data_IF_506312543465
#
_entry.id   IF_506312543465
#
_cell.length_a   1.000
_cell.length_b   1.000
_cell.length_c   1.000
_cell.angle_alpha   90.00
_cell.angle_beta   90.00
_cell.angle_gamma   90.00
#
_symmetry.space_group_name_H-M   'P 1'
#
loop_
_entity.id
_entity.type
_entity.pdbx_description
1 polymer ?
#
# COMPACT_ATOMS: atom_id res chain seq x y z
N UNK A 1 -2.24 -9.59 -16.26
CA UNK A 1 -3.52 -10.61 -15.86
C UNK A 1 -4.42 -8.89 -15.50
N UNK A 2 -4.98 -8.76 -16.48
CA UNK A 2 -6.31 -7.86 -16.94
C UNK A 2 -6.97 -8.13 -18.04
N UNK A 3 -7.81 -8.84 -18.35
CA UNK A 3 -8.87 -9.35 -19.01
C UNK A 3 -10.14 -9.99 -18.18
N UNK A 4 -10.99 -8.97 -18.54
CA UNK A 4 -12.71 -8.76 -17.95
C UNK A 4 -13.23 -8.25 -16.90
N UNK A 5 -12.47 -6.45 -17.28
CA UNK A 5 -13.13 -5.78 -16.02
C UNK A 5 -14.10 -4.77 -17.03
N UNK A 6 -15.39 -4.16 -16.12
CA UNK A 6 -16.59 -3.58 -16.45
C UNK A 6 -15.29 -1.36 -16.73
N UNK A 7 -16.19 -0.57 -18.04
CA UNK A 7 -15.29 0.64 -17.88
C UNK A 7 -15.19 1.58 -16.79
N UNK A 8 -15.29 1.20 -15.99
CA UNK A 8 -15.43 1.65 -14.41
C UNK A 8 -14.26 1.58 -13.67
N UNK A 9 -13.89 -0.23 -13.10
CA UNK A 9 -12.99 -0.76 -13.29
C UNK A 9 -11.67 -0.51 -13.72
N UNK A 10 -11.55 -0.59 -15.21
CA UNK A 10 -10.79 -0.18 -15.82
C UNK A 10 -9.90 1.45 -15.10
N UNK A 11 -10.69 2.26 -15.28
CA UNK A 11 -10.68 3.40 -14.95
C UNK A 11 -9.81 3.58 -13.55
N UNK A 12 -10.13 3.28 -12.30
CA UNK A 12 -9.84 3.17 -11.06
C UNK A 12 -8.51 2.33 -10.93
N UNK A 13 -8.19 1.34 -11.75
CA UNK A 13 -7.10 0.55 -11.82
C UNK A 13 -5.88 1.26 -12.46
N UNK A 14 -6.54 1.95 -13.62
CA UNK A 14 -5.49 2.77 -14.24
C UNK A 14 -4.69 3.70 -13.54
N UNK A 15 -5.25 4.09 -11.87
CA UNK A 15 -4.82 5.25 -10.93
C UNK A 15 -3.57 4.77 -10.20
N UNK A 16 -3.59 3.11 -10.36
CA UNK A 16 -2.42 2.58 -9.63
C UNK A 16 -1.06 2.69 -10.71
N UNK A 17 -0.23 2.87 -10.53
CA UNK A 17 0.68 3.32 -11.36
C UNK A 17 1.81 2.35 -10.69
N UNK A 18 2.62 1.27 -11.53
CA UNK A 18 3.13 0.31 -11.42
C UNK A 18 4.59 0.97 -12.02
N UNK A 19 5.90 0.69 -11.28
CA UNK A 19 7.38 1.35 -11.01
C UNK A 19 7.73 -0.08 -11.54
N UNK A 20 8.58 -0.38 -12.61
CA UNK A 20 9.16 -1.19 -13.10
C UNK A 20 10.74 -1.53 -12.35
N UNK A 21 11.10 -2.71 -12.43
CA UNK A 21 12.49 -2.59 -11.94
C UNK A 21 13.49 -2.36 -12.90
N UNK A 22 13.23 -2.10 -13.94
CA UNK A 22 14.29 -1.02 -14.48
C UNK A 22 13.79 0.06 -14.49
N UNK A 23 13.14 0.87 -14.27
CA UNK A 23 12.37 2.38 -13.74
C UNK A 23 13.16 2.67 -12.29
N UNK A 24 13.35 2.29 -12.08
CA UNK A 24 13.66 2.28 -10.06
C UNK A 24 14.74 3.43 -9.78
N UNK A 25 15.61 3.61 -11.11
CA UNK A 25 16.08 4.78 -10.75
C UNK A 25 16.29 5.84 -12.04
N UNK A 26 15.26 5.47 -13.42
CA UNK A 26 15.14 6.55 -13.69
C UNK A 26 14.28 7.79 -13.59
N UNK A 27 14.79 9.32 -13.24
CA UNK A 27 14.49 10.12 -12.82
C UNK A 27 13.27 10.71 -13.48
N UNK A 28 13.30 10.64 -15.31
CA UNK A 28 12.52 11.12 -15.83
C UNK A 28 11.19 10.54 -16.05
N UNK A 29 11.20 8.80 -15.90
CA UNK A 29 9.52 8.25 -15.65
C UNK A 29 9.50 8.36 -14.10
N UNK A 30 9.88 8.66 -13.41
CA UNK A 30 9.38 9.54 -11.91
C UNK A 30 8.90 10.78 -11.69
N UNK A 31 9.36 11.10 -12.70
CA UNK A 31 8.60 12.77 -13.12
C UNK A 31 7.25 12.63 -13.73
N UNK A 32 7.53 11.93 -14.93
CA UNK A 32 6.13 11.74 -15.69
C UNK A 32 5.25 10.50 -14.63
N UNK A 33 5.49 9.91 -13.79
CA UNK A 33 4.38 9.21 -12.70
C UNK A 33 3.79 10.51 -11.94
N UNK A 34 4.83 11.23 -11.63
CA UNK A 34 4.10 12.50 -10.98
C UNK A 34 3.12 13.61 -11.30
N UNK A 35 3.34 13.93 -12.25
CA UNK A 35 2.86 14.90 -13.14
C UNK A 35 1.53 14.07 -13.76
N UNK A 36 1.14 12.45 -13.69
CA UNK A 36 -0.19 12.32 -13.54
C UNK A 36 -0.96 12.26 -12.84
N UNK A 37 0.13 12.38 -11.24
CA UNK A 37 -1.14 12.51 -9.97
C UNK A 37 -1.45 13.39 -9.87
N UNK A 38 -3.25 12.83 -9.49
CA UNK A 38 -4.07 14.06 -8.77
C UNK A 38 -3.87 14.17 -7.17
N UNK A 39 -5.00 14.28 -6.59
CA UNK A 39 -4.71 14.49 -5.06
C UNK A 39 -4.35 13.25 -4.28
N UNK A 40 -3.92 11.92 -4.92
CA UNK A 40 -3.57 11.06 -4.50
C UNK A 40 -2.14 9.88 -5.54
N UNK A 41 -1.10 10.26 -5.29
CA UNK A 41 -0.40 9.10 -6.24
C UNK A 41 -0.22 7.69 -5.35
N UNK A 42 -0.60 6.43 -6.39
CA UNK A 42 -0.47 5.16 -5.92
C UNK A 42 0.87 4.57 -6.57
N UNK A 43 1.65 4.47 -6.02
CA UNK A 43 2.75 3.60 -6.72
C UNK A 43 2.77 2.19 -6.23
N UNK A 44 3.04 1.08 -7.17
CA UNK A 44 3.30 -0.20 -6.88
C UNK A 44 4.66 -0.27 -7.29
N UNK A 45 5.39 -1.08 -6.72
CA UNK A 45 6.48 -1.67 -6.83
C UNK A 45 6.57 -3.68 -6.19
N UNK A 46 6.67 -4.44 -7.41
CA UNK A 46 7.11 -5.78 -7.50
C UNK A 46 8.45 -5.83 -7.84
N UNK A 47 9.52 -6.39 -6.92
CA UNK A 47 11.05 -6.74 -7.12
C UNK A 47 10.94 -7.71 -6.22
N UNK A 48 12.55 -8.02 -6.35
CA UNK A 48 13.40 -8.88 -4.93
C UNK A 48 13.36 -7.79 -4.33
N UNK A 49 13.52 -7.98 -2.62
CA UNK A 49 14.32 -7.55 -1.82
C UNK A 49 14.57 -7.43 -0.97
N UNK A 50 15.17 -7.04 0.21
CA UNK A 50 15.32 -7.15 1.72
C UNK A 50 14.98 -5.75 2.49
N UNK A 51 15.25 -5.41 3.37
CA UNK A 51 14.59 -4.41 4.90
C UNK A 51 15.32 -2.99 3.78
N UNK A 52 14.13 -2.39 3.85
CA UNK A 52 14.65 -0.49 3.21
C UNK A 52 15.23 -0.94 1.51
N UNK A 53 15.12 -2.14 1.17
CA UNK A 53 16.17 -2.13 -0.62
C UNK A 53 15.00 -2.61 -0.88
N UNK A 54 15.13 -2.61 -2.55
CA UNK A 54 14.52 -3.54 -3.64
C UNK A 54 15.41 -3.40 -4.81
N UNK A 55 15.98 -4.76 -5.44
CA UNK A 55 16.46 -4.82 -6.35
C UNK A 55 15.90 -3.86 -8.04
N UNK A 56 16.75 -3.57 -8.88
CA UNK A 56 16.54 -3.28 -10.16
C UNK A 56 16.50 -5.03 -10.98
N UNK A 57 16.32 -4.42 -12.24
CA UNK A 57 16.97 -5.47 -13.41
C UNK A 57 17.94 -6.13 -13.59
N UNK A 58 18.79 -5.09 -12.99
CA UNK A 58 20.28 -5.52 -13.25
C UNK A 58 20.98 -5.64 -12.00
N UNK A 59 20.01 -6.35 -10.92
CA UNK A 59 20.55 -7.15 -9.98
C UNK A 59 20.93 -5.93 -8.43
N UNK A 60 21.05 -4.28 -8.98
CA UNK A 60 21.57 -3.30 -8.00
C UNK A 60 20.38 -3.07 -7.05
N UNK A 61 20.74 -3.09 -5.72
CA UNK A 61 20.09 -2.48 -4.78
C UNK A 61 19.79 -1.12 -5.14
N UNK A 62 18.39 -0.72 -4.84
CA UNK A 62 17.55 0.58 -4.63
C UNK A 62 17.07 0.56 -3.42
N UNK A 63 17.77 1.57 -2.66
CA UNK A 63 16.89 2.58 -1.36
C UNK A 63 15.71 2.53 -1.48
N UNK A 64 14.55 2.35 -0.81
CA UNK A 64 13.22 2.81 -0.71
C UNK A 64 13.36 4.18 -0.38
N UNK A 65 14.11 4.68 0.41
CA UNK A 65 14.39 6.09 0.63
C UNK A 65 14.63 7.18 -0.48
N UNK A 66 15.62 6.39 -1.10
CA UNK A 66 15.68 7.29 -2.48
C UNK A 66 14.39 7.40 -3.62
N UNK A 67 13.91 6.15 -3.59
CA UNK A 67 13.00 5.96 -4.59
C UNK A 67 11.15 7.17 -4.09
N UNK A 68 10.91 7.43 -2.63
CA UNK A 68 10.27 8.25 -2.38
C UNK A 68 11.06 9.34 -2.07
N UNK A 69 12.14 9.45 -2.26
CA UNK A 69 12.52 11.15 -2.48
C UNK A 69 12.28 11.64 -3.61
N UNK A 70 11.88 10.74 -4.90
CA UNK A 70 11.19 11.40 -5.84
C UNK A 70 10.20 12.38 -5.63
N UNK A 71 9.53 11.83 -4.85
CA UNK A 71 7.98 12.03 -4.67
C UNK A 71 7.70 13.13 -3.34
N UNK A 72 8.99 13.70 -3.32
CA UNK A 72 9.05 14.94 -2.45
C UNK A 72 9.02 16.27 -3.56
N UNK A 73 8.79 17.68 -2.69
CA UNK A 73 9.03 18.75 -3.13
C UNK A 73 7.60 18.97 -3.29
N UNK A 74 7.63 20.52 -3.73
CA UNK A 74 6.51 21.05 -3.86
C UNK A 74 5.23 20.71 -4.32
N UNK A 75 5.49 20.25 -5.77
CA UNK A 75 4.36 19.39 -6.78
C UNK A 75 3.82 18.60 -6.41
N UNK A 76 4.06 17.82 -4.82
CA UNK A 76 3.64 16.76 -4.61
C UNK A 76 3.18 17.03 -2.96
N UNK A 77 3.57 17.88 -2.86
CA UNK A 77 3.30 18.20 -0.71
C UNK A 77 2.47 18.77 -0.56
N UNK A 78 0.71 18.71 -0.92
CA UNK A 78 -0.51 18.49 -0.57
C UNK A 78 -1.35 17.14 -1.48
N UNK A 79 -0.54 16.45 -2.16
CA UNK A 79 -0.51 15.14 -2.72
C UNK A 79 -0.50 13.97 -1.47
N UNK A 80 -1.72 13.20 -1.36
CA UNK A 80 -1.43 11.90 -0.38
C UNK A 80 0.10 11.20 -1.19
N UNK A 81 0.36 9.96 -0.92
CA UNK A 81 1.40 9.17 -1.29
C UNK A 81 1.15 7.77 -0.98
N UNK A 82 0.87 6.95 -1.72
CA UNK A 82 0.54 5.65 -0.97
C UNK A 82 1.66 4.70 -1.69
N UNK A 83 2.49 3.96 -1.40
CA UNK A 83 3.36 3.07 -2.21
C UNK A 83 2.77 1.76 -1.61
N UNK A 84 2.81 0.50 -2.43
CA UNK A 84 2.69 -0.66 -2.39
C UNK A 84 3.57 -0.82 -2.90
N UNK A 85 4.58 -1.98 -2.03
CA UNK A 85 5.72 -2.58 -2.55
C UNK A 85 5.91 -4.08 -2.03
N UNK A 86 5.42 -5.19 -2.71
CA UNK A 86 6.04 -6.26 -2.98
C UNK A 86 7.04 -7.00 -3.26
N UNK A 87 7.82 -6.75 -1.98
CA UNK A 87 9.26 -7.42 -2.02
C UNK A 87 9.40 -7.98 -0.75
N UNK A 88 10.36 -9.29 -0.57
CA UNK A 88 10.87 -9.92 0.64
C UNK A 88 11.39 -8.63 1.59
N UNK A 89 11.45 -9.08 2.41
CA UNK A 89 12.21 -7.84 3.72
C UNK A 89 13.38 -8.90 4.77
N UNK A 90 13.39 -10.28 3.73
CA UNK A 90 14.05 -11.11 4.63
C UNK A 90 14.02 -12.31 4.21
N UNK A 91 15.43 -13.24 4.52
CA UNK A 91 15.06 -14.58 4.10
C UNK A 91 14.41 -15.26 4.95
N UNK A 92 13.48 -15.38 5.94
CA UNK A 92 12.78 -15.93 6.99
C UNK A 92 11.41 -15.97 6.50
N UNK A 93 10.51 -17.09 6.58
CA UNK A 93 9.33 -17.03 6.11
C UNK A 93 8.47 -17.18 7.24
N UNK A 94 7.08 -16.29 7.03
CA UNK A 94 6.17 -16.20 8.28
C UNK A 94 5.71 -17.59 8.69
N UNK A 95 6.22 -18.15 9.49
CA UNK A 95 5.33 -19.47 9.82
C UNK A 95 4.07 -19.93 10.29
N UNK A 96 3.45 -18.64 10.32
CA UNK A 96 1.84 -18.32 10.29
C UNK A 96 1.46 -19.17 12.19
N UNK A 97 0.37 -18.31 12.64
CA UNK A 97 0.13 -18.41 13.82
C UNK A 97 -0.37 -19.76 14.21
N UNK A 98 -0.10 -20.76 14.72
CA UNK A 98 -0.89 -22.17 15.32
C UNK A 98 -1.73 -21.58 16.24
N UNK A 99 -2.99 -21.11 16.71
CA UNK A 99 -3.61 -20.76 17.32
C UNK A 99 -3.72 -22.10 18.17
N UNK A 100 -2.65 -22.45 19.03
CA UNK A 100 -2.80 -23.11 20.62
C UNK A 100 -2.66 -22.68 21.79
N UNK A 101 -3.74 -22.62 22.54
CA UNK A 101 -3.70 -22.15 24.03
C UNK A 101 -2.51 -22.83 24.45
N UNK A 102 -2.10 -21.12 25.12
CA UNK A 102 -1.37 -21.06 25.93
C UNK A 102 0.15 -22.18 26.27
N UNK A 103 1.18 -21.87 25.22
CA UNK A 103 1.98 -21.56 26.06
C UNK A 103 3.80 -20.83 24.91
N UNK A 104 4.38 -20.14 26.05
CA UNK A 104 5.78 -19.63 25.39
C UNK A 104 5.54 -19.08 24.29
N UNK A 105 6.17 -17.47 23.52
CA UNK A 105 6.56 -16.74 22.45
C UNK A 105 8.00 -17.10 22.55
N UNK A 106 8.03 -18.05 21.68
CA UNK A 106 9.73 -17.98 20.99
C UNK A 106 9.81 -16.38 20.10
N UNK A 107 10.77 -15.65 20.09
CA UNK A 107 11.27 -14.74 19.94
C UNK A 107 12.06 -15.29 18.40
N UNK A 108 10.87 -15.85 17.29
CA UNK A 108 11.49 -15.78 15.95
C UNK A 108 11.99 -14.52 15.65
N UNK A 109 13.10 -14.40 14.96
CA UNK A 109 13.16 -12.68 14.21
C UNK A 109 12.61 -12.70 12.89
N UNK A 110 11.80 -11.51 12.99
CA UNK A 110 10.91 -11.32 12.09
C UNK A 110 11.10 -10.93 10.53
N UNK A 111 11.53 -12.10 9.97
CA UNK A 111 11.39 -12.02 8.14
C UNK A 111 10.03 -11.99 7.41
N UNK A 112 10.15 -11.11 6.46
CA UNK A 112 8.77 -11.88 5.88
C UNK A 112 8.91 -11.43 4.31
N UNK A 113 8.66 -12.86 3.20
CA UNK A 113 8.63 -13.48 2.63
C UNK A 113 7.55 -12.90 1.38
N UNK A 114 7.57 -12.19 0.53
CA UNK A 114 6.46 -11.97 -0.54
C UNK A 114 6.59 -13.02 -1.52
N UNK A 115 4.97 -13.42 -1.67
CA UNK A 115 4.78 -14.24 -2.25
C UNK A 115 4.29 -14.14 -4.00
N UNK A 116 4.85 -14.26 -5.12
CA UNK A 116 4.70 -14.55 -6.25
C UNK A 116 3.83 -15.36 -6.79
N UNK A 117 2.46 -15.49 -7.25
CA UNK A 117 1.71 -16.43 -7.87
C UNK A 117 1.93 -16.30 -9.53
N UNK A 118 2.17 -17.32 -9.98
CA UNK A 118 2.03 -17.23 -11.17
C UNK A 118 1.15 -16.77 -12.02
N UNK A 119 -0.26 -16.15 -10.97
CA UNK A 119 -1.30 -15.00 -11.86
C UNK A 119 -0.93 -13.82 -11.70
N UNK A 120 -0.15 -13.38 -10.91
CA UNK A 120 0.32 -12.42 -10.49
C UNK A 120 0.87 -12.30 -8.75
N UNK A 121 0.91 -11.20 -8.52
CA UNK A 121 1.34 -10.24 -7.23
C UNK A 121 -0.36 -10.71 -6.12
N UNK A 122 0.07 -11.81 -5.40
CA UNK A 122 -1.58 -11.93 -3.89
C UNK A 122 -1.46 -10.56 -3.93
N UNK A 123 -1.12 -9.24 -2.55
CA UNK A 123 -1.45 -8.57 -2.62
C UNK A 123 -2.08 -6.92 -3.93
N UNK A 124 -1.15 -7.16 -4.77
CA UNK A 124 -2.18 -5.86 -6.03
C UNK A 124 -3.24 -7.17 -6.19
N UNK A 125 -3.55 -8.13 -6.80
CA UNK A 125 -4.91 -8.88 -6.97
C UNK A 125 -5.97 -8.40 -6.08
N UNK A 126 -5.76 -9.09 -4.33
CA UNK A 126 -6.60 -8.72 -3.88
C UNK A 126 -6.79 -7.32 -3.34
N UNK A 127 -5.97 -6.64 -3.58
CA UNK A 127 -6.45 -5.12 -4.16
C UNK A 127 -7.49 -4.67 -4.64
N UNK A 128 -6.86 -5.31 -5.75
CA UNK A 128 -8.02 -4.89 -7.06
C UNK A 128 -9.45 -5.75 -7.28
N UNK A 129 -9.18 -6.82 -6.30
CA UNK A 129 -10.32 -7.41 -5.99
C UNK A 129 -11.59 -6.60 -4.92
N UNK A 130 -10.76 -6.00 -4.28
CA UNK A 130 -11.26 -4.80 -3.44
C UNK A 130 -12.06 -3.59 -3.60
N UNK A 131 -11.25 -2.99 -4.52
CA UNK A 131 -11.44 -2.36 -5.52
C UNK A 131 -12.84 -2.51 -6.51
N UNK A 132 -12.93 -3.72 -6.69
CA UNK A 132 -13.92 -4.04 -7.40
C UNK A 132 -15.25 -4.27 -7.29
N UNK A 133 -15.42 -4.52 -5.71
CA UNK A 133 -16.09 -4.88 -4.94
C UNK A 133 -17.33 -3.55 -4.68
N UNK A 134 -18.51 -3.30 -4.51
CA UNK A 134 -19.75 -2.28 -4.34
C UNK A 134 -19.13 -1.34 -2.89
N UNK A 135 -19.10 0.04 -3.12
CA UNK A 135 -18.28 0.21 -1.68
C UNK A 135 -16.83 0.51 -1.41
N UNK A 136 -16.11 -0.45 -2.36
CA UNK A 136 -14.57 -0.53 -2.56
C UNK A 136 -13.39 0.72 -2.85
N UNK A 137 -14.25 1.22 -3.83
CA UNK A 137 -13.67 2.84 -3.90
C UNK A 137 -13.52 3.96 -2.98
N UNK A 138 -14.96 3.86 -2.62
CA UNK A 138 -15.55 4.41 -1.24
C UNK A 138 -14.05 4.39 -0.19
N UNK A 139 -14.17 3.39 0.21
CA UNK A 139 -12.92 3.12 1.30
C UNK A 139 -11.91 4.14 1.60
N UNK A 140 -12.13 4.66 2.75
CA UNK A 140 -10.50 5.23 2.99
C UNK A 140 -9.55 4.52 3.22
N UNK A 141 -8.37 4.91 3.27
CA UNK A 141 -7.27 4.21 2.87
C UNK A 141 -6.98 2.69 3.89
N UNK A 142 -6.96 3.43 5.35
CA UNK A 142 -6.72 2.52 6.77
C UNK A 142 -8.07 1.59 6.26
N UNK A 143 -9.22 2.08 6.00
CA UNK A 143 -10.03 0.61 6.25
C UNK A 143 -9.70 -0.35 5.07
N UNK A 144 -9.38 0.38 3.45
CA UNK A 144 -9.21 -0.94 2.52
C UNK A 144 -7.95 -1.33 2.75
N UNK A 145 -7.30 -0.90 3.38
CA UNK A 145 -5.39 -1.49 4.04
C UNK A 145 -6.14 -2.46 4.81
N UNK A 146 -6.84 -2.50 5.84
CA UNK A 146 -7.18 -3.37 7.03
C UNK A 146 -7.80 -4.62 6.42
N UNK A 147 -9.12 -4.59 5.43
CA UNK A 147 -9.54 -5.36 4.15
C UNK A 147 -8.83 -6.36 3.51
N UNK A 148 -7.47 -5.41 3.19
CA UNK A 148 -6.33 -6.08 2.37
C UNK A 148 -5.66 -6.72 2.84
N UNK A 149 -5.43 -6.79 4.30
CA UNK A 149 -4.54 -7.29 4.90
C UNK A 149 -5.70 -8.90 5.40
N UNK A 150 -7.01 -8.75 5.83
CA UNK A 150 -7.69 -9.78 6.18
C UNK A 150 -7.96 -10.56 5.24
N UNK A 151 -7.46 -10.37 3.85
CA UNK A 151 -8.42 -10.61 2.59
C UNK A 151 -6.95 -11.83 2.61
N UNK A 152 -5.98 -11.15 2.31
CA UNK A 152 -4.53 -12.39 2.37
C UNK A 152 -4.25 -12.71 3.30
N UNK A 153 -4.16 -12.16 4.83
CA UNK A 153 -3.77 -13.29 6.03
C UNK A 153 -4.51 -14.43 5.90
N UNK A 154 -6.44 -14.87 5.72
CA UNK A 154 -7.45 -15.68 5.93
C UNK A 154 -6.99 -16.48 4.34
N UNK A 155 -7.00 -15.77 3.33
CA UNK A 155 -7.57 -16.56 1.87
C UNK A 155 -6.14 -16.86 0.90
N UNK A 156 -5.12 -16.25 1.75
CA UNK A 156 -3.49 -17.03 1.18
C UNK A 156 -3.34 -18.17 1.78
N UNK A 157 -2.69 -18.86 1.23
CA UNK A 157 -2.18 -20.06 1.57
C UNK A 157 -1.01 -20.56 0.23
N UNK A 158 0.50 -20.62 0.49
CA UNK A 158 1.28 -21.26 -0.82
C UNK A 158 0.96 -22.73 -0.43
N UNK A 159 1.48 -22.95 -2.00
CA UNK A 159 1.01 -24.45 -2.26
C UNK A 159 2.69 -25.26 -2.44
N UNK A 160 2.56 -26.62 -2.68
CA UNK A 160 3.76 -27.08 -2.82
C UNK A 160 4.70 -27.57 -1.61
N UNK A 161 5.44 -28.52 -1.76
CA UNK A 161 6.03 -29.43 -1.02
C UNK A 161 6.60 -29.13 -0.22
N UNK A 162 7.66 -27.82 -0.27
CA UNK A 162 8.42 -26.69 0.37
C UNK A 162 7.89 -25.77 1.57
N UNK A 163 7.11 -24.84 0.45
CA UNK A 163 6.49 -23.50 1.01
C UNK A 163 4.88 -24.01 1.13
N UNK A 164 4.55 -25.26 1.24
CA UNK A 164 2.92 -25.87 1.43
C UNK A 164 2.53 -24.98 2.81
N UNK A 165 1.43 -24.41 2.67
CA UNK A 165 1.00 -24.14 4.35
C UNK A 165 1.19 -22.83 4.21
N UNK A 166 2.08 -22.05 4.38
CA UNK A 166 2.87 -20.89 4.54
C UNK A 166 1.72 -19.74 4.14
N UNK A 167 1.74 -18.84 5.02
CA UNK A 167 0.65 -17.46 4.92
C UNK A 167 1.47 -16.21 4.72
N UNK A 168 0.83 -15.01 4.15
CA UNK A 168 1.57 -14.02 3.90
C UNK A 168 0.87 -12.68 4.80
N UNK A 169 1.01 -11.87 5.31
CA UNK A 169 0.83 -11.05 6.65
C UNK A 169 1.61 -9.61 5.55
N UNK A 170 0.60 -8.58 5.00
CA UNK A 170 1.00 -7.55 4.62
C UNK A 170 1.12 -6.61 5.64
N UNK A 171 2.51 -5.54 5.86
CA UNK A 171 2.52 -4.60 6.70
C UNK A 171 2.42 -3.16 6.12
N UNK A 172 1.59 -2.00 6.66
CA UNK A 172 1.50 -1.13 6.05
C UNK A 172 2.22 0.04 7.23
N UNK A 173 3.16 0.93 7.25
CA UNK A 173 3.23 1.94 7.84
C UNK A 173 3.01 3.44 6.92
N UNK A 174 1.85 4.08 7.45
CA UNK A 174 1.38 5.54 7.42
C UNK A 174 2.16 6.67 8.41
N UNK A 175 1.93 7.77 7.78
CA UNK A 175 2.40 9.02 7.92
C UNK A 175 1.12 10.64 7.24
N UNK A 176 -0.35 9.17 7.08
CA UNK A 176 -1.36 10.29 6.67
C UNK A 176 -1.61 11.10 7.46
N UNK A 177 -2.02 12.09 7.75
CA UNK A 177 -2.46 13.03 9.04
C UNK A 177 -3.98 13.54 8.94
N UNK A 178 -4.05 12.60 7.99
CA UNK A 178 -6.06 13.31 7.44
C UNK A 178 -6.77 11.69 6.59
N UNK A 179 -7.65 11.49 6.72
CA UNK A 179 -8.68 10.39 6.19
C UNK A 179 -7.89 10.69 4.52
N UNK A 180 -8.02 9.65 3.62
CA UNK A 180 -7.37 9.50 2.16
C UNK A 180 -8.31 8.52 1.69
N UNK A 181 -9.10 8.82 0.47
CA UNK A 181 -10.23 8.15 -0.73
C UNK A 181 -9.02 8.13 -1.90
N UNK A 182 -8.33 7.31 -1.86
CA UNK A 182 -7.58 7.11 -3.13
C UNK A 182 -8.20 6.68 -4.50
N UNK A 183 -9.48 5.61 -4.20
CA UNK A 183 -10.20 5.72 -5.28
C UNK A 183 -11.61 6.24 -5.21
N UNK A 184 -11.84 7.03 -4.66
CA UNK A 184 -13.25 7.38 -5.07
C UNK A 184 -12.97 8.47 -5.69
N UNK A 185 -14.34 8.18 -6.59
CA UNK A 185 -14.35 9.21 -8.18
C UNK A 185 -15.01 10.54 -7.45
N UNK A 186 -13.68 11.74 -8.19
CA UNK A 186 -14.23 13.08 -7.75
C UNK A 186 -15.48 13.74 -7.45
N UNK A 187 -16.50 13.05 -8.36
CA UNK A 187 -18.10 13.65 -8.36
C UNK A 187 -18.73 13.32 -7.07
N UNK A 188 -18.44 12.02 -6.62
CA UNK A 188 -18.49 11.80 -5.14
C UNK A 188 -17.52 11.66 -4.16
N UNK A 189 -16.55 12.15 -4.07
CA UNK A 189 -15.53 13.07 -3.30
C UNK A 189 -16.11 14.60 -2.97
N UNK A 190 -16.38 14.91 -4.29
CA UNK A 190 -17.08 16.88 -3.58
C UNK A 190 -18.30 16.64 -2.83
N UNK A 191 -18.97 15.52 -2.79
CA UNK A 191 -20.14 15.09 -1.78
C UNK A 191 -20.13 14.71 -0.68
N UNK A 192 -18.98 14.03 -0.57
CA UNK A 192 -18.50 13.66 0.83
C UNK A 192 -17.63 14.57 1.36
N UNK A 193 -16.67 15.30 0.26
CA UNK A 193 -15.95 16.55 1.36
C UNK A 193 -16.90 17.78 1.79
N UNK A 194 -18.56 18.18 1.42
CA UNK A 194 -19.85 18.70 1.58
C UNK A 194 -19.72 18.18 3.00
N UNK A 195 -19.97 16.93 2.76
CA UNK A 195 -20.71 15.72 3.86
C UNK A 195 -19.83 15.84 5.21
N UNK A 196 -18.19 15.76 4.90
CA UNK A 196 -16.90 15.35 6.01
C UNK A 196 -17.22 17.07 6.58
N UNK A 197 -17.18 18.15 5.99
CA UNK A 197 -17.25 19.83 6.44
C UNK A 197 -18.16 19.61 7.40
N UNK A 198 -19.19 19.67 6.83
CA UNK A 198 -19.98 19.55 7.84
C UNK A 198 -20.22 19.25 8.74
N UNK A 199 -19.62 17.70 8.99
CA UNK A 199 -19.19 16.98 10.53
C UNK A 199 -17.69 17.60 11.09
N UNK A 200 -16.70 17.90 10.44
CA UNK A 200 -16.16 18.61 10.87
C UNK A 200 -16.24 19.83 11.31
N UNK A 201 -17.07 20.67 11.26
CA UNK A 201 -17.48 22.04 11.66
C UNK A 201 -17.97 21.93 13.58
N UNK A 202 -18.73 20.80 13.34
CA UNK A 202 -19.41 20.34 14.54
C UNK A 202 -18.16 19.79 15.54
N UNK A 203 -17.02 19.45 14.86
CA UNK A 203 -15.63 18.65 15.95
C UNK A 203 -14.37 19.77 15.86
N UNK A 204 -14.36 20.51 15.41
CA UNK A 204 -13.33 21.28 15.34
C UNK A 204 -13.60 22.83 15.52
N UNK A 205 -13.82 23.30 16.75
CA UNK A 205 -13.99 24.52 17.19
C UNK A 205 -12.82 24.66 18.75
N UNK A 206 -11.88 23.29 18.56
CA UNK A 206 -10.61 23.53 19.63
C UNK A 206 -9.04 24.38 19.09
N UNK A 207 -9.14 25.22 19.78
CA UNK A 207 -7.84 26.22 18.93
C UNK A 207 -6.70 25.64 19.24
N UNK A 208 -5.57 25.72 18.42
CA UNK A 208 -4.35 24.58 18.37
C UNK A 208 -3.73 24.98 19.81
N UNK A 209 -4.07 24.36 20.61
CA UNK A 209 -3.36 23.89 22.26
C UNK A 209 -1.53 24.07 21.66
N UNK A 210 -0.76 25.26 21.75
CA UNK A 210 0.86 25.23 21.39
C UNK A 210 1.14 23.77 22.35
N UNK A 211 2.02 23.35 21.52
CA UNK A 211 2.70 21.30 22.48
C UNK A 211 3.77 22.25 23.04
N UNK A 212 3.45 22.18 24.71
CA UNK A 212 4.54 22.35 25.56
C UNK A 212 5.93 21.47 25.39
N UNK A 213 6.85 21.35 25.25
CA UNK A 213 8.09 20.87 25.17
C UNK A 213 8.21 20.17 26.17
N UNK A 214 7.93 18.63 25.49
CA UNK A 214 8.60 17.36 26.48
C UNK A 214 9.87 17.98 27.07
N UNK A 215 10.40 17.74 28.52
CA UNK A 215 11.73 17.82 29.26
C UNK A 215 12.66 16.87 28.59
N UNK A 216 13.52 16.98 28.62
CA UNK A 216 14.72 16.29 28.72
C UNK A 216 14.81 15.07 29.09
#
# INVERSE_FOLDING_TARGET
MIHNMNGRDCDLINRIKTIGTNELKKKEHMQNLKKTAKDCFVGVISSHGEEGVVFGADGRAVKLAEIYSYFGGPSMADKSKLFLIQACRGHELDGGAKVEADSSFSEEEDGYAAFMHPLGSVLIQTLCDLLEKEGGPELEIQRLLTRLNYQVAYNFESRGKVLGGKKQMPCFVTRFTREVFPFMDSQTAAAADLSLTFAATQLIDEPRRSRKNSIS
#
